data_IF_764344706486
#
_entry.id   IF_764344706486
#
_cell.length_a   1.000
_cell.length_b   1.000
_cell.length_c   1.000
_cell.angle_alpha   90.00
_cell.angle_beta   90.00
_cell.angle_gamma   90.00
#
_symmetry.space_group_name_H-M   'P 1'
#
loop_
_entity.id
_entity.type
_entity.pdbx_description
1 polymer ?
#
# COMPACT_ATOMS: atom_id res chain seq x y z
N UNK A 1 10.65 -9.62 -13.59
CA UNK A 1 9.62 -9.90 -12.28
C UNK A 1 8.47 -10.16 -12.06
N UNK A 2 7.76 -10.68 -12.15
CA UNK A 2 6.00 -11.24 -11.73
C UNK A 2 6.10 -10.88 -10.13
N UNK A 3 5.25 -9.51 -10.44
CA UNK A 3 4.58 -9.26 -9.55
C UNK A 3 2.81 -9.16 -9.53
N UNK A 4 2.17 -9.99 -8.18
CA UNK A 4 1.06 -9.93 -8.75
C UNK A 4 -0.11 -9.30 -7.72
N UNK A 5 0.45 -8.25 -7.29
CA UNK A 5 -0.29 -6.45 -6.92
C UNK A 5 -0.60 -5.72 -7.96
N UNK A 6 0.36 -5.66 -8.86
CA UNK A 6 -0.25 -4.99 -10.08
C UNK A 6 -1.43 -4.97 -10.72
N UNK A 7 -2.01 -5.73 -10.90
CA UNK A 7 -3.15 -6.17 -11.84
C UNK A 7 -4.30 -5.58 -11.11
N UNK A 8 -4.20 -5.94 -9.29
CA UNK A 8 -5.33 -5.62 -8.63
C UNK A 8 -5.02 -4.24 -8.19
N UNK A 9 -4.15 -3.48 -7.93
CA UNK A 9 -3.82 -2.13 -7.44
C UNK A 9 -5.11 -1.44 -8.97
N UNK A 10 -4.54 -2.37 -10.32
CA UNK A 10 -5.03 -1.46 -11.54
C UNK A 10 -6.45 -1.73 -11.31
N UNK A 11 -7.04 -2.27 -10.93
CA UNK A 11 -8.59 -3.42 -11.44
C UNK A 11 -9.17 -2.35 -10.32
N UNK A 12 -8.77 -1.74 -8.80
CA UNK A 12 -9.51 -1.28 -7.90
C UNK A 12 -9.40 0.48 -8.31
N UNK A 13 -8.50 0.55 -9.19
CA UNK A 13 -8.45 2.12 -9.82
C UNK A 13 -9.75 1.75 -10.71
N UNK A 14 -9.27 1.42 -11.54
CA UNK A 14 -10.84 0.85 -12.98
C UNK A 14 -12.17 0.99 -12.22
N UNK A 15 -12.01 0.07 -10.84
CA UNK A 15 -13.91 0.58 -10.53
C UNK A 15 -14.07 1.73 -9.88
N UNK A 16 -13.08 2.24 -9.65
CA UNK A 16 -13.27 3.38 -8.69
C UNK A 16 -13.42 4.78 -9.65
N UNK A 17 -12.96 4.67 -11.09
CA UNK A 17 -13.39 5.35 -12.48
C UNK A 17 -14.27 5.33 -12.82
N UNK A 18 -15.02 3.88 -13.02
CA UNK A 18 -16.33 3.29 -13.71
C UNK A 18 -17.19 3.96 -12.68
N UNK A 19 -17.30 3.68 -11.44
CA UNK A 19 -18.24 4.05 -10.23
C UNK A 19 -18.07 5.70 -10.59
N UNK A 20 -17.64 7.09 -10.64
CA UNK A 20 -17.86 7.95 -10.92
C UNK A 20 -18.27 8.14 -12.46
N UNK A 21 -17.41 7.84 -13.58
CA UNK A 21 -17.80 7.65 -14.85
C UNK A 21 -18.79 7.18 -15.73
N UNK A 22 -19.31 6.12 -14.96
CA UNK A 22 -20.56 5.16 -15.34
C UNK A 22 -22.00 5.95 -16.17
N UNK A 23 -22.45 7.17 -15.38
CA UNK A 23 -23.72 7.60 -15.34
C UNK A 23 -23.29 8.43 -16.17
N UNK A 24 -22.08 9.23 -16.96
CA UNK A 24 -21.30 10.16 -17.25
C UNK A 24 -21.19 9.43 -19.02
N UNK A 25 -20.46 9.14 -18.87
CA UNK A 25 -20.16 8.04 -20.21
C UNK A 25 -20.34 6.68 -20.02
N UNK A 26 -21.49 6.16 -19.85
CA UNK A 26 -21.95 4.57 -20.29
C UNK A 26 -21.19 3.67 -20.99
N UNK A 27 -20.85 3.94 -22.38
CA UNK A 27 -20.24 3.61 -23.78
C UNK A 27 -18.72 2.98 -23.51
N UNK A 28 -17.91 4.04 -22.91
CA UNK A 28 -17.11 4.00 -22.06
C UNK A 28 -16.38 2.87 -21.21
N UNK A 29 -17.26 3.02 -19.57
CA UNK A 29 -16.81 2.16 -18.56
C UNK A 29 -17.48 0.88 -19.42
N UNK A 30 -18.94 0.51 -20.22
CA UNK A 30 -18.97 -1.41 -20.47
C UNK A 30 -17.43 -1.48 -21.72
N UNK A 31 -17.00 -0.70 -22.65
CA UNK A 31 -16.92 -1.43 -23.89
C UNK A 31 -15.00 -1.13 -22.84
N UNK A 32 -14.64 -0.12 -22.62
CA UNK A 32 -12.87 -0.12 -22.21
C UNK A 32 -12.83 -0.60 -20.98
N UNK A 33 -13.54 0.03 -19.85
CA UNK A 33 -12.93 -0.18 -17.74
C UNK A 33 -13.73 -1.87 -17.94
N UNK A 34 -14.98 -2.19 -18.45
CA UNK A 34 -14.97 -3.42 -18.18
C UNK A 34 -14.12 -4.51 -18.39
N UNK A 35 -13.51 -4.70 -19.50
CA UNK A 35 -12.67 -5.21 -20.16
C UNK A 35 -11.29 -5.28 -19.46
N UNK A 36 -11.02 -4.48 -18.93
CA UNK A 36 -9.80 -4.52 -18.38
C UNK A 36 -9.72 -4.64 -17.00
N UNK A 37 -11.15 -4.43 -16.21
CA UNK A 37 -11.66 -4.83 -14.85
C UNK A 37 -11.61 -6.46 -14.86
N UNK A 38 -12.27 -7.27 -15.88
CA UNK A 38 -12.36 -8.50 -15.91
C UNK A 38 -11.13 -9.07 -16.54
N UNK A 39 -10.18 -8.79 -17.38
CA UNK A 39 -9.12 -8.94 -17.66
C UNK A 39 -7.97 -9.22 -16.36
N UNK A 40 -7.94 -8.05 -15.49
CA UNK A 40 -7.42 -8.31 -13.92
C UNK A 40 -7.97 -9.14 -13.03
N UNK A 41 -8.96 -9.41 -12.93
CA UNK A 41 -9.87 -10.46 -12.20
C UNK A 41 -9.54 -11.65 -12.11
N UNK A 42 -9.55 -12.10 -13.48
CA UNK A 42 -9.13 -13.41 -14.66
C UNK A 42 -7.85 -13.39 -14.24
N UNK A 43 -7.03 -12.91 -14.09
CA UNK A 43 -5.84 -12.78 -13.76
C UNK A 43 -5.56 -13.43 -11.86
N UNK A 44 -5.99 -12.34 -11.29
CA UNK A 44 -6.09 -12.62 -9.96
C UNK A 44 -6.60 -13.49 -9.78
N UNK A 45 -7.83 -14.17 -10.00
CA UNK A 45 -8.56 -15.92 -9.50
C UNK A 45 -7.51 -16.75 -10.09
N UNK A 46 -6.55 -16.63 -10.95
CA UNK A 46 -5.44 -17.86 -11.30
C UNK A 46 -4.49 -17.56 -10.62
N UNK A 47 -3.59 -16.51 -10.17
CA UNK A 47 -2.38 -15.93 -9.49
C UNK A 47 -2.39 -16.10 -8.10
N UNK A 48 -3.59 -15.48 -7.11
CA UNK A 48 -3.33 -15.24 -5.70
C UNK A 48 -3.06 -16.19 -4.57
N UNK A 49 -2.78 -17.23 -5.29
CA UNK A 49 -2.60 -18.65 -4.70
C UNK A 49 -0.80 -19.07 -4.66
N UNK A 50 -0.42 -18.07 -5.80
CA UNK A 50 1.43 -18.59 -6.19
C UNK A 50 2.25 -17.41 -5.18
N UNK A 51 3.05 -17.87 -5.75
CA UNK A 51 4.18 -16.44 -4.85
C UNK A 51 4.53 -16.23 -5.90
N UNK A 52 5.20 -14.59 -5.50
CA UNK A 52 5.44 -13.78 -6.18
C UNK A 52 6.58 -12.71 -5.92
N UNK A 53 7.33 -11.56 -6.82
CA UNK A 53 7.78 -11.12 -5.98
C UNK A 53 7.34 -9.48 -5.39
N UNK A 54 7.65 -9.23 -4.15
CA UNK A 54 7.60 -8.10 -3.13
C UNK A 54 7.21 -7.21 -3.72
N UNK A 55 6.93 -5.82 -3.46
CA UNK A 55 6.57 -4.40 -4.02
C UNK A 55 7.96 -3.70 -4.51
N UNK A 56 8.91 -4.42 -3.52
CA UNK A 56 10.04 -3.77 -4.17
C UNK A 56 10.86 -4.30 -5.32
N UNK A 57 10.41 -5.73 -5.66
CA UNK A 57 11.01 -7.11 -6.68
C UNK A 57 12.24 -7.07 -5.88
N UNK A 58 12.15 -7.89 -4.70
CA UNK A 58 13.46 -8.15 -4.42
C UNK A 58 13.54 -9.99 -4.22
N UNK A 59 12.36 -9.64 -3.33
CA UNK A 59 12.43 -11.53 -2.75
C UNK A 59 10.86 -11.72 -3.32
N UNK A 60 11.21 -13.60 -3.95
CA UNK A 60 9.87 -14.00 -4.33
C UNK A 60 9.42 -14.79 -2.76
N UNK A 61 8.16 -14.81 -2.90
CA UNK A 61 7.29 -15.16 -1.37
C UNK A 61 6.00 -14.58 -1.44
N UNK A 62 5.31 -15.04 0.25
CA UNK A 62 4.37 -14.66 0.34
C UNK A 62 4.46 -12.90 0.69
N UNK A 63 3.80 -12.31 0.30
CA UNK A 63 3.57 -10.62 1.10
C UNK A 63 2.20 -10.35 1.18
N UNK A 64 1.82 -9.79 2.54
CA UNK A 64 1.05 -9.35 3.38
C UNK A 64 0.25 -8.66 2.21
N UNK A 65 1.28 -7.34 2.01
CA UNK A 65 0.77 -5.90 0.69
C UNK A 65 -0.20 -6.73 -0.45
N UNK A 66 0.53 -7.78 -1.01
CA UNK A 66 0.05 -8.54 -2.38
C UNK A 66 -1.70 -9.26 -2.17
N UNK A 67 -1.47 -9.86 -1.13
CA UNK A 67 -2.61 -10.33 -0.41
C UNK A 67 -3.82 -9.62 -0.25
N UNK A 68 -3.32 -8.40 0.49
CA UNK A 68 -4.03 -7.56 0.74
C UNK A 68 -5.22 -6.77 -0.33
N UNK A 69 -4.07 -6.24 -1.33
CA UNK A 69 -5.05 -5.27 -2.54
C UNK A 69 -5.59 -5.96 -3.06
N UNK A 70 -5.00 -7.47 -3.45
CA UNK A 70 -6.01 -9.17 -3.89
C UNK A 70 -7.05 -8.67 -3.49
N UNK A 71 -7.46 -8.91 -2.46
CA UNK A 71 -8.54 -9.28 -1.39
C UNK A 71 -9.52 -8.29 -1.99
N UNK A 72 -8.88 -6.81 -1.74
CA UNK A 72 -9.76 -5.93 -1.86
C UNK A 72 -10.19 -5.62 -3.09
N UNK A 73 -9.72 -5.61 -4.31
CA UNK A 73 -9.87 -5.77 -6.02
C UNK A 73 -10.83 -7.01 -5.77
N UNK A 74 -11.03 -8.43 -5.01
CA UNK A 74 -11.89 -9.26 -5.32
C UNK A 74 -13.01 -8.60 -4.67
N UNK A 75 -13.39 -7.60 -3.63
CA UNK A 75 -14.48 -7.89 -2.93
C UNK A 75 -15.17 -6.65 -3.57
N UNK A 76 -14.14 -5.83 -4.04
CA UNK A 76 -14.73 -4.84 -4.91
C UNK A 76 -15.60 -5.04 -6.23
N UNK A 77 -14.63 -5.77 -6.85
CA UNK A 77 -15.54 -6.64 -7.86
C UNK A 77 -16.70 -7.38 -8.03
N UNK A 78 -16.68 -8.30 -6.60
CA UNK A 78 -18.12 -8.90 -6.28
C UNK A 78 -19.26 -7.74 -6.27
N UNK A 79 -18.86 -6.80 -5.63
CA UNK A 79 -20.44 -5.57 -5.52
C UNK A 79 -19.95 -5.01 -6.22
N UNK A 80 -19.56 -4.89 -7.55
CA UNK A 80 -19.58 -4.12 -8.81
C UNK A 80 -20.07 -4.99 -9.90
N UNK A 81 -20.23 -6.21 -9.68
CA UNK A 81 -20.48 -7.61 -10.22
C UNK A 81 -22.02 -7.97 -10.00
N UNK A 82 -22.18 -7.82 -9.19
CA UNK A 82 -23.49 -7.96 -8.39
C UNK A 82 -24.76 -6.70 -8.88
N UNK A 83 -24.27 -5.56 -9.44
CA UNK A 83 -24.71 -4.71 -9.99
C UNK A 83 -24.38 -4.26 -11.60
N UNK A 84 -23.77 -4.81 -11.91
CA UNK A 84 -23.87 -4.61 -13.50
C UNK A 84 -23.92 -5.86 -14.38
N UNK A 85 -23.68 -7.17 -13.43
CA UNK A 85 -23.38 -8.23 -13.90
C UNK A 85 -22.39 -8.62 -15.09
N UNK A 86 -21.63 -8.35 -15.00
CA UNK A 86 -20.39 -8.46 -15.71
C UNK A 86 -19.80 -9.48 -16.38
N UNK A 87 -20.03 -11.01 -15.35
CA UNK A 87 -19.54 -12.28 -15.31
C UNK A 87 -19.84 -12.88 -15.01
N UNK A 88 -19.85 -13.95 -14.80
CA UNK A 88 -19.64 -15.45 -13.69
C UNK A 88 -18.86 -16.14 -13.42
N UNK A 89 -18.26 -16.12 -11.97
CA UNK A 89 -17.41 -16.76 -11.58
C UNK A 89 -17.98 -17.87 -10.39
N UNK A 90 -18.08 -18.89 -10.78
CA UNK A 90 -18.44 -20.31 -9.97
C UNK A 90 -17.56 -20.46 -8.40
N UNK A 91 -16.36 -19.93 -8.26
CA UNK A 91 -15.37 -19.95 -7.16
C UNK A 91 -15.26 -19.11 -6.56
N UNK A 92 -16.03 -17.61 -7.08
CA UNK A 92 -14.87 -16.00 -6.55
C UNK A 92 -15.34 -15.94 -5.15
N UNK A 93 -16.20 -16.25 -4.50
CA UNK A 93 -16.45 -16.49 -3.16
C UNK A 93 -15.70 -17.25 -2.02
N UNK A 94 -15.43 -18.69 -2.81
CA UNK A 94 -14.74 -19.44 -2.40
C UNK A 94 -13.25 -18.76 -1.98
N UNK A 95 -12.85 -18.37 -3.25
CA UNK A 95 -11.07 -17.83 -3.24
C UNK A 95 -11.21 -16.62 -1.97
N UNK A 96 -12.20 -15.59 -2.59
CA UNK A 96 -12.30 -14.54 -1.58
C UNK A 96 -11.96 -14.94 -0.13
N UNK A 97 -12.86 -15.72 0.47
CA UNK A 97 -12.97 -16.07 1.83
C UNK A 97 -11.19 -17.36 1.84
N UNK A 98 -10.57 -18.12 0.88
CA UNK A 98 -9.25 -18.80 1.22
C UNK A 98 -8.74 -17.10 0.96
N UNK A 99 -8.08 -16.67 0.49
CA UNK A 99 -7.27 -15.45 0.31
C UNK A 99 -7.28 -14.58 1.66
N UNK A 100 -8.51 -14.71 2.05
CA UNK A 100 -8.89 -13.55 3.83
C UNK A 100 -8.41 -14.09 4.97
N UNK A 101 -8.00 -15.95 4.81
CA UNK A 101 -7.54 -17.01 5.34
C UNK A 101 -6.21 -16.69 5.90
N UNK A 102 -5.51 -16.90 4.43
CA UNK A 102 -3.90 -16.72 4.03
C UNK A 102 -3.52 -15.33 4.70
N UNK A 103 -4.65 -14.42 4.74
CA UNK A 103 -4.23 -12.76 5.41
C UNK A 103 -3.61 -13.04 6.45
N UNK A 104 -4.38 -14.09 7.64
CA UNK A 104 -4.30 -14.17 9.08
C UNK A 104 -3.35 -15.10 9.20
N UNK A 105 -2.34 -15.85 7.93
CA UNK A 105 -1.26 -16.17 8.23
C UNK A 105 0.08 -15.32 8.46
N UNK A 106 -0.10 -14.00 8.32
CA UNK A 106 0.78 -12.67 8.50
C UNK A 106 0.69 -12.58 9.95
N UNK A 107 -0.33 -12.90 10.72
CA UNK A 107 -0.66 -11.85 11.79
C UNK A 107 0.03 -13.08 12.73
N UNK A 108 0.66 -12.44 13.62
CA UNK A 108 1.07 -12.63 15.00
C UNK A 108 0.03 -11.93 16.28
N UNK A 109 0.44 -12.43 17.60
CA UNK A 109 -0.49 -12.12 18.53
C UNK A 109 -0.07 -10.53 18.86
N UNK A 110 0.86 -10.15 18.11
CA UNK A 110 1.48 -8.56 18.27
C UNK A 110 1.89 -8.25 16.86
N UNK A 111 2.45 -8.42 16.26
CA UNK A 111 2.33 -7.88 14.88
C UNK A 111 1.58 -8.42 13.48
N UNK A 112 2.57 -7.42 12.41
CA UNK A 112 2.14 -8.06 10.75
C UNK A 112 3.01 -8.45 10.03
N UNK A 113 3.49 -9.60 10.00
CA UNK A 113 4.46 -10.42 9.29
C UNK A 113 4.30 -9.51 7.64
N UNK A 114 5.39 -9.08 7.26
CA UNK A 114 5.29 -8.47 5.82
C UNK A 114 5.54 -9.25 4.99
N UNK A 115 6.31 -10.72 5.10
CA UNK A 115 7.05 -11.17 3.93
C UNK A 115 7.08 -12.88 4.51
N UNK A 116 7.00 -14.00 3.59
CA UNK A 116 7.20 -15.34 4.00
C UNK A 116 7.88 -15.56 2.89
N UNK A 117 9.51 -16.61 2.70
CA UNK A 117 9.64 -17.06 1.93
C UNK A 117 8.71 -18.19 1.15
N UNK A 118 8.99 -18.90 0.00
CA UNK A 118 8.11 -20.15 -0.19
C UNK A 118 8.19 -21.20 0.57
N UNK A 119 9.20 -21.21 1.35
CA UNK A 119 9.56 -22.22 2.56
C UNK A 119 8.26 -22.07 3.76
N UNK A 120 7.50 -20.75 3.49
CA UNK A 120 6.99 -20.19 4.58
C UNK A 120 8.28 -19.31 6.30
N UNK A 121 9.10 -19.44 6.13
CA UNK A 121 10.21 -18.89 6.62
C UNK A 121 9.78 -17.54 6.59
N UNK A 122 9.90 -16.57 7.88
CA UNK A 122 10.17 -15.30 7.87
C UNK A 122 10.68 -14.93 7.14
N UNK A 123 11.01 -13.81 6.52
CA UNK A 123 12.24 -12.97 5.63
C UNK A 123 12.22 -11.14 6.03
N UNK A 124 10.90 -10.95 6.29
CA UNK A 124 10.89 -9.68 6.72
C UNK A 124 9.32 -9.33 7.55
N UNK A 125 10.04 -9.00 8.82
CA UNK A 125 8.84 -8.43 9.81
C UNK A 125 8.34 -7.24 9.72
N UNK A 126 8.71 -6.14 9.54
CA UNK A 126 8.56 -4.93 9.38
C UNK A 126 8.79 -4.11 8.20
N UNK A 127 7.55 -3.77 7.20
CA UNK A 127 7.93 -3.32 5.87
C UNK A 127 7.16 -2.04 5.94
N UNK A 128 7.31 -1.04 5.20
CA UNK A 128 6.79 0.17 4.73
C UNK A 128 5.47 -0.46 3.69
N UNK A 129 5.74 -1.40 2.97
CA UNK A 129 4.92 -2.10 1.91
C UNK A 129 3.67 -2.14 3.00
N UNK A 130 3.56 -2.68 4.18
CA UNK A 130 2.25 -2.82 4.79
C UNK A 130 1.10 -1.97 5.41
N UNK A 131 1.91 -0.88 5.28
CA UNK A 131 1.91 0.95 5.53
C UNK A 131 1.18 1.09 4.47
N UNK A 132 1.74 0.89 3.11
CA UNK A 132 1.36 1.59 1.58
C UNK A 132 0.09 1.05 1.51
N UNK A 133 -0.18 -0.87 1.56
CA UNK A 133 -1.03 -1.63 1.68
C UNK A 133 -2.38 -1.03 2.00
N UNK A 134 -2.00 -0.61 3.23
CA UNK A 134 -3.60 0.14 3.89
C UNK A 134 -3.84 1.25 3.35
N UNK A 135 -3.35 1.72 3.21
CA UNK A 135 -3.21 3.56 2.07
C UNK A 135 -4.57 3.13 0.59
N UNK A 136 -3.83 1.69 0.22
CA UNK A 136 -4.27 1.78 -1.03
C UNK A 136 -5.52 0.83 -1.17
N UNK A 137 -5.62 0.40 0.14
CA UNK A 137 -7.36 -0.25 0.80
C UNK A 137 -8.20 0.79 1.14
N UNK A 138 -7.81 1.76 1.13
CA UNK A 138 -8.41 3.19 1.58
C UNK A 138 -8.87 2.78 3.10
N UNK A 139 -8.30 2.28 3.95
CA UNK A 139 -7.89 1.89 5.35
C UNK A 139 -9.33 1.24 5.59
N UNK A 140 -9.44 0.26 4.82
CA UNK A 140 -10.98 -0.90 4.60
C UNK A 140 -10.24 -2.31 5.91
N UNK A 141 -10.68 -1.71 6.77
CA UNK A 141 -10.29 -2.60 8.25
C UNK A 141 -11.13 -3.67 8.59
N UNK A 142 -12.41 -3.30 7.45
CA UNK A 142 -13.57 -4.50 7.73
C UNK A 142 -13.32 -5.46 6.94
N UNK A 143 -12.03 -5.39 5.56
CA UNK A 143 -11.59 -6.69 5.00
C UNK A 143 -10.96 -7.87 5.88
N UNK A 144 -10.24 -7.31 7.26
CA UNK A 144 -9.43 -7.80 7.71
C UNK A 144 -10.36 -8.32 9.23
N UNK A 145 -9.83 -8.47 10.06
CA UNK A 145 -10.21 -8.39 11.81
C UNK A 145 -10.20 -6.72 12.11
N UNK A 146 -11.14 -6.79 13.03
CA UNK A 146 -11.02 -5.67 13.63
C UNK A 146 -9.99 -4.91 14.72
N UNK A 147 -9.51 -6.98 15.24
CA UNK A 147 -8.16 -6.95 16.47
C UNK A 147 -6.96 -6.22 15.67
N UNK A 148 -6.94 -6.24 14.11
CA UNK A 148 -5.60 -5.41 13.44
C UNK A 148 -5.38 -4.93 13.40
N UNK A 149 -6.04 -3.58 13.56
CA UNK A 149 -5.89 -2.12 13.89
C UNK A 149 -4.67 -1.84 14.47
N UNK A 150 -4.98 -2.89 16.00
CA UNK A 150 -4.00 -2.57 16.98
C UNK A 150 -2.41 -2.97 16.94
N UNK A 151 -2.32 -4.30 15.97
CA UNK A 151 -1.00 -4.83 15.29
C UNK A 151 -0.48 -3.95 14.18
N UNK A 152 -1.15 -3.12 13.67
CA UNK A 152 -0.51 -2.49 12.49
C UNK A 152 -0.24 -0.78 12.95
N UNK A 153 -0.87 -0.25 13.68
CA UNK A 153 -0.50 0.49 14.56
C UNK A 153 1.04 0.66 15.11
N UNK A 154 0.89 -0.84 15.90
CA UNK A 154 2.62 -1.45 16.63
C UNK A 154 3.60 -1.53 15.08
N UNK A 155 3.49 -1.96 13.89
CA UNK A 155 4.20 -1.92 13.27
C UNK A 155 4.75 -1.17 12.24
N UNK A 156 3.70 -0.05 12.39
CA UNK A 156 4.26 1.14 11.77
C UNK A 156 5.09 1.93 12.95
N UNK A 157 5.04 2.06 14.01
CA UNK A 157 5.52 2.35 15.65
C UNK A 157 6.64 2.13 15.46
N UNK A 158 7.08 1.28 15.45
CA UNK A 158 8.36 -0.12 15.10
C UNK A 158 9.28 0.33 13.94
N UNK A 159 8.48 0.45 12.82
CA UNK A 159 9.09 1.20 11.98
C UNK A 159 10.01 2.54 11.86
N UNK A 160 8.97 3.30 12.33
CA UNK A 160 9.23 4.95 12.72
C UNK A 160 10.51 4.62 14.16
N UNK A 161 10.39 4.52 14.69
CA UNK A 161 11.25 4.74 16.05
C UNK A 161 12.98 3.41 15.22
N UNK A 162 12.92 2.44 14.48
CA UNK A 162 14.14 2.08 13.66
C UNK A 162 14.39 3.40 13.16
N UNK A 163 14.12 3.79 12.35
CA UNK A 163 14.36 4.85 11.16
C UNK A 163 14.50 6.13 12.10
N UNK A 164 13.67 6.47 13.44
CA UNK A 164 14.49 7.94 13.76
C UNK A 164 15.66 7.40 14.78
N UNK A 165 15.80 5.81 15.29
CA UNK A 165 17.46 5.05 15.58
C UNK A 165 18.53 5.77 14.65
N UNK A 166 18.30 6.12 13.39
CA UNK A 166 19.20 6.00 13.08
C UNK A 166 19.80 7.02 12.30
N UNK A 167 18.80 8.07 12.23
CA UNK A 167 19.30 9.29 11.77
C UNK A 167 19.48 10.20 12.77
N UNK A 168 20.45 11.76 13.34
CA UNK A 168 20.68 12.72 13.95
C UNK A 168 19.29 13.74 14.12
N UNK A 169 18.34 13.52 12.87
CA UNK A 169 17.36 14.61 12.94
C UNK A 169 15.94 13.45 12.98
N UNK A 170 15.45 13.66 14.05
CA UNK A 170 13.88 13.16 13.83
C UNK A 170 12.78 13.85 13.92
N UNK A 171 12.61 13.29 12.34
CA UNK A 171 11.57 13.99 11.48
C UNK A 171 9.97 12.59 11.00
N UNK A 172 10.33 11.68 11.80
CA UNK A 172 9.74 10.48 11.39
C UNK A 172 9.23 10.04 10.04
N UNK A 173 10.17 10.26 9.09
CA UNK A 173 10.46 9.95 7.96
C UNK A 173 10.74 8.16 8.33
N UNK A 174 10.30 7.39 6.90
CA UNK A 174 10.79 5.77 6.63
C UNK A 174 11.82 5.23 5.55
N UNK A 175 12.59 4.77 5.82
CA UNK A 175 12.60 3.73 4.26
C UNK A 175 11.85 2.79 4.18
N UNK A 176 12.02 1.65 3.19
CA UNK A 176 11.68 0.53 2.96
C UNK A 176 11.15 -0.38 4.35
N UNK A 177 12.75 -0.84 4.84
CA UNK A 177 12.26 -2.20 5.91
C UNK A 177 13.66 -1.31 6.86
N UNK A 178 13.75 -2.78 7.93
CA UNK A 178 15.07 -2.73 8.37
C UNK A 178 15.84 -3.51 8.10
N UNK A 179 17.12 -3.08 7.84
CA UNK A 179 18.46 -3.83 7.25
C UNK A 179 18.23 -3.55 5.69
N UNK A 180 17.32 -2.90 5.06
CA UNK A 180 17.65 -2.45 3.39
C UNK A 180 18.98 -2.16 3.52
N UNK A 181 19.20 -2.57 2.36
CA UNK A 181 20.71 -2.17 1.81
C UNK A 181 20.88 -1.61 0.73
N UNK A 182 19.57 -0.95 -0.01
CA UNK A 182 19.44 -0.17 -1.52
C UNK A 182 19.79 1.00 -1.40
N UNK A 183 21.18 1.60 -1.14
CA UNK A 183 21.64 2.74 -0.92
C UNK A 183 21.47 3.34 0.57
N UNK A 184 21.97 2.48 1.03
CA UNK A 184 21.96 2.56 2.20
C UNK A 184 20.70 2.67 3.28
N UNK A 185 19.76 2.26 2.46
CA UNK A 185 18.03 1.65 2.95
C UNK A 185 18.36 3.16 4.24
N UNK A 186 18.36 4.45 2.89
CA UNK A 186 18.03 5.82 3.63
C UNK A 186 16.00 5.79 3.19
N UNK A 187 15.85 6.67 3.93
CA UNK A 187 14.38 7.08 3.68
C UNK A 187 13.91 7.49 2.44
N UNK A 188 12.40 7.05 2.27
CA UNK A 188 11.61 7.13 1.03
C UNK A 188 10.49 7.84 1.10
N UNK A 189 10.65 8.77 -0.03
CA UNK A 189 9.55 9.52 0.15
C UNK A 189 8.08 8.84 0.43
N UNK A 190 8.05 8.02 -0.51
CA UNK A 190 6.78 7.48 -0.57
C UNK A 190 6.19 6.49 0.79
N UNK A 191 7.03 5.97 1.51
CA UNK A 191 6.96 5.65 2.74
C UNK A 191 6.82 6.36 4.04
N UNK A 192 7.50 7.44 4.05
CA UNK A 192 7.27 8.64 4.36
C UNK A 192 5.71 9.21 4.43
N UNK A 193 4.99 9.31 3.25
CA UNK A 193 3.98 9.69 2.76
C UNK A 193 3.15 8.51 2.90
N UNK A 194 3.25 7.78 3.45
CA UNK A 194 2.63 6.57 3.59
C UNK A 194 2.26 6.42 5.02
N UNK A 195 2.79 6.68 6.45
CA UNK A 195 3.20 6.64 7.26
C UNK A 195 2.21 8.46 8.00
N UNK A 196 2.51 9.61 6.50
CA UNK A 196 2.14 10.61 6.73
C UNK A 196 0.51 10.50 6.77
N UNK A 197 -0.20 9.36 5.47
CA UNK A 197 -1.40 9.51 5.20
C UNK A 197 -2.20 8.22 6.53
N UNK A 198 -1.54 7.81 7.33
CA UNK A 198 -1.73 7.06 8.12
C UNK A 198 -1.85 7.65 9.60
N UNK A 199 -1.45 9.32 9.92
CA UNK A 199 -1.67 10.18 10.91
C UNK A 199 -2.64 10.80 10.37
N UNK A 200 -2.82 11.47 8.89
CA UNK A 200 -3.93 12.10 8.88
C UNK A 200 -5.27 11.06 9.23
N UNK A 201 -5.31 9.88 8.80
CA UNK A 201 -6.22 8.96 8.44
C UNK A 201 -6.62 8.97 10.63
N UNK A 202 -5.95 8.70 11.23
CA UNK A 202 -6.04 8.58 12.33
C UNK A 202 -6.94 9.99 13.38
N UNK A 203 -6.56 11.24 12.89
CA UNK A 203 -6.93 12.45 13.08
C UNK A 203 -8.57 12.95 12.37
N UNK A 204 -8.67 12.31 11.78
CA UNK A 204 -10.56 12.55 10.56
C UNK A 204 -11.45 13.18 11.23
N UNK A 205 -11.15 13.64 12.72
CA UNK A 205 -11.94 14.66 13.50
C UNK A 205 -10.82 15.35 14.47
N UNK A 206 -9.94 15.58 14.77
CA UNK A 206 -8.98 15.85 16.26
C UNK A 206 -7.95 16.30 15.23
N UNK A 207 -7.41 17.73 15.26
CA UNK A 207 -6.16 18.66 14.85
C UNK A 207 -5.04 18.25 16.21
N UNK A 208 -5.29 16.67 16.67
CA UNK A 208 -4.14 16.57 17.97
C UNK A 208 -2.66 16.48 17.59
N UNK A 209 -2.10 16.06 18.03
CA UNK A 209 -0.63 15.28 18.12
C UNK A 209 -0.24 14.74 16.54
N UNK A 210 -0.80 13.50 16.18
CA UNK A 210 -0.66 13.10 14.77
C UNK A 210 -0.89 13.68 13.48
N UNK A 211 -2.05 15.15 14.02
CA UNK A 211 -1.89 16.05 12.44
C UNK A 211 -0.73 16.65 12.74
N UNK A 212 0.16 17.12 13.74
CA UNK A 212 1.35 18.02 13.92
C UNK A 212 2.53 17.31 13.40
N UNK A 213 2.18 15.66 13.53
CA UNK A 213 3.37 14.76 12.63
C UNK A 213 3.01 15.00 11.98
N UNK A 214 1.73 14.70 10.91
CA UNK A 214 1.72 14.90 9.50
C UNK A 214 2.31 15.60 8.54
N UNK A 215 1.56 17.08 9.48
CA UNK A 215 2.09 18.09 8.77
C UNK A 215 3.93 18.70 8.92
N UNK A 216 4.43 18.16 10.24
CA UNK A 216 6.29 18.03 10.05
C UNK A 216 6.46 17.12 8.97
N UNK A 217 6.00 15.96 8.97
CA UNK A 217 6.38 15.07 7.23
C UNK A 217 6.84 16.15 6.20
N UNK A 218 5.01 16.41 5.79
CA UNK A 218 4.92 17.08 4.74
C UNK A 218 6.04 18.73 4.38
N UNK A 219 5.87 19.16 5.70
CA UNK A 219 6.43 20.22 5.51
C UNK A 219 7.82 20.09 5.30
N UNK A 220 8.35 19.51 6.39
CA UNK A 220 10.17 18.33 5.53
C UNK A 220 10.38 17.79 4.08
N UNK A 221 9.81 17.57 3.50
CA UNK A 221 9.32 17.10 2.12
C UNK A 221 9.51 18.27 0.84
N UNK A 222 8.41 19.27 1.60
CA UNK A 222 8.24 19.95 1.09
C UNK A 222 9.48 21.05 1.07
N UNK A 223 10.44 21.56 2.05
CA UNK A 223 11.86 22.07 2.02
C UNK A 223 12.89 21.30 1.67
N UNK A 224 12.91 20.02 1.02
CA UNK A 224 13.85 19.30 1.10
C UNK A 224 14.30 19.36 -0.43
N UNK A 225 13.57 20.34 -1.58
CA UNK A 225 13.45 21.00 -2.73
C UNK A 225 12.64 21.89 -3.16
N UNK A 226 12.41 22.89 -3.37
CA UNK A 226 12.31 24.17 -3.79
C UNK A 226 11.03 23.95 -4.73
N UNK A 227 11.47 23.30 -5.79
CA UNK A 227 11.24 22.43 -7.17
C UNK A 227 10.07 21.40 -6.96
N UNK A 228 9.86 20.70 -5.62
CA UNK A 228 9.72 19.66 -5.49
C UNK A 228 10.15 18.76 -6.35
N UNK A 229 11.21 18.32 -7.03
CA UNK A 229 12.22 17.75 -7.85
C UNK A 229 12.42 16.18 -6.65
N UNK A 230 11.16 15.24 -6.32
CA UNK A 230 11.30 14.33 -5.63
C UNK A 230 11.77 13.08 -5.80
N UNK A 231 13.16 12.77 -5.13
CA UNK A 231 13.93 11.69 -5.27
C UNK A 231 13.26 10.75 -4.60
N UNK A 232 13.86 9.15 -5.19
CA UNK A 232 13.11 8.06 -4.76
C UNK A 232 13.22 7.83 -2.95
N UNK A 233 14.54 8.01 -3.00
CA UNK A 233 15.35 8.20 -1.18
C UNK A 233 15.93 9.36 -0.94
N UNK A 234 16.53 9.28 1.11
CA UNK A 234 16.51 11.02 0.76
C UNK A 234 17.28 10.70 2.13
N UNK A 235 18.75 10.76 2.09
CA UNK A 235 19.43 10.94 3.12
C UNK A 235 19.16 12.44 3.95
N UNK A 236 18.36 12.22 5.32
CA UNK A 236 18.08 13.38 6.08
C UNK A 236 18.71 13.62 7.10
N UNK A 237 20.38 13.41 7.03
CA UNK A 237 21.28 13.49 7.85
C UNK A 237 22.26 14.60 7.13
N UNK A 238 22.21 13.95 5.68
CA UNK A 238 23.01 14.66 4.80
C UNK A 238 22.51 16.18 3.77
N UNK A 239 21.19 16.14 3.72
CA UNK A 239 20.43 16.62 2.92
C UNK A 239 20.13 16.10 1.94
N UNK A 240 20.86 14.95 1.39
CA UNK A 240 21.05 14.55 0.00
C UNK A 240 19.66 13.99 -0.48
N UNK A 241 19.61 14.14 -1.99
CA UNK A 241 18.95 13.42 -2.69
C UNK A 241 19.46 11.94 -3.34
N UNK A 242 18.61 11.29 -3.25
CA UNK A 242 19.59 9.39 -3.78
C UNK A 242 18.54 8.91 -4.54
N UNK A 243 18.89 7.69 -5.35
CA UNK A 243 18.22 7.15 -6.32
C UNK A 243 17.52 7.71 -7.27
N UNK A 244 16.65 6.89 -8.08
CA UNK A 244 15.92 7.56 -9.04
C UNK A 244 15.32 9.04 -8.40
N UNK A 245 15.75 9.78 -9.76
CA UNK A 245 14.84 11.55 -9.48
C UNK A 245 13.63 11.66 -9.91
N UNK A 246 12.94 12.18 -9.37
CA UNK A 246 11.51 13.04 -10.23
C UNK A 246 10.74 11.23 -10.13
N UNK A 247 10.21 10.65 -9.20
CA UNK A 247 9.71 9.39 -9.34
C UNK A 247 8.18 9.96 -9.56
N UNK A 248 7.65 9.07 -9.86
CA UNK A 248 6.51 9.31 -10.69
C UNK A 248 5.62 8.95 -9.40
N UNK A 249 5.41 7.67 -9.20
CA UNK A 249 4.85 6.99 -7.41
C UNK A 249 4.97 8.57 -6.53
N UNK A 250 6.50 9.12 -5.86
CA UNK A 250 6.26 10.18 -5.07
C UNK A 250 5.22 10.99 -4.71
N UNK A 251 4.94 11.79 -6.56
CA UNK A 251 3.94 12.52 -6.89
C UNK A 251 2.52 12.34 -6.69
N UNK A 252 2.11 10.83 -7.22
CA UNK A 252 0.75 10.44 -6.92
C UNK A 252 0.58 10.59 -5.26
N UNK A 253 1.51 9.83 -4.13
CA UNK A 253 1.44 9.22 -3.10
C UNK A 253 1.40 10.99 -2.25
N UNK A 254 2.03 12.05 -2.76
CA UNK A 254 1.91 13.21 -2.64
C UNK A 254 0.59 14.10 -3.00
N UNK A 255 -0.06 13.94 -3.77
CA UNK A 255 -1.17 13.91 -4.07
C UNK A 255 -2.24 13.78 -3.16
N UNK A 256 -2.30 12.26 -2.73
CA UNK A 256 -3.11 11.47 -1.90
C UNK A 256 -3.08 12.17 -1.12
N UNK A 257 -2.15 12.46 -0.29
CA UNK A 257 -1.57 13.03 1.04
C UNK A 257 -2.38 14.15 1.27
N UNK A 258 -2.06 15.04 0.28
CA UNK A 258 -2.69 16.64 0.22
C UNK A 258 -4.15 16.45 0.49
N UNK A 259 -4.68 15.91 0.10
CA UNK A 259 -6.10 15.46 -0.13
C UNK A 259 -7.14 15.13 1.02
N UNK A 260 -5.74 14.80 2.10
CA UNK A 260 -6.61 14.15 3.60
C UNK A 260 -6.20 15.29 4.37
N UNK A 261 -5.52 16.53 4.33
CA UNK A 261 -5.44 17.72 4.75
C UNK A 261 -6.70 18.73 4.91
#
# INVERSE_FOLDING_TARGET
RPQNDGPALRGIMMIKIFKQLINIYPQICLNILKKIIIKDIKYILKNYDKPCFDLWEEIIGWHFYTRLVQLKFIKEFIILNEQYNFIYFENIGSIYNNLKERINDHIDDVNIISSFNTEGTIIKMFDASTILGLSHIDYDFDLIDKSFKGRFLNHSFELIKYFNSRYSVKTDMIGRYEGDKYYNGHTWIICSLGICQLYLYLTKNNKNEMYQKAKKIINYIGSIDINLDLSEQYDVDNNLKLSAEKLTWNYSELYITLNYL
#
